data_IF_018676760956
#
_entry.id   IF_018676760956
#
_cell.length_a   1.000
_cell.length_b   1.000
_cell.length_c   1.000
_cell.angle_alpha   90.00
_cell.angle_beta   90.00
_cell.angle_gamma   90.00
#
_symmetry.space_group_name_H-M   'P 1'
#
loop_
_entity.id
_entity.type
_entity.pdbx_description
1 polymer ?
#
# COMPACT_ATOMS: atom_id res chain seq x y z
N UNK A 1 28.38 -7.96 -10.40
CA UNK A 1 28.28 -6.53 -10.97
C UNK A 1 27.75 -6.43 -12.34
N UNK A 2 27.87 -7.24 -13.27
CA UNK A 2 26.78 -7.35 -14.28
C UNK A 2 25.41 -7.02 -13.95
N UNK A 3 25.06 -7.40 -12.95
CA UNK A 3 23.59 -6.92 -12.59
C UNK A 3 23.19 -5.48 -11.96
N UNK A 4 24.14 -5.09 -11.17
CA UNK A 4 24.08 -3.60 -10.62
C UNK A 4 23.70 -2.72 -11.45
N UNK A 5 23.84 -2.73 -12.96
CA UNK A 5 23.82 -1.87 -13.44
C UNK A 5 21.98 -1.86 -13.92
N UNK A 6 21.71 -3.09 -14.35
CA UNK A 6 20.34 -3.73 -14.50
C UNK A 6 19.34 -3.44 -13.53
N UNK A 7 19.81 -3.59 -12.12
CA UNK A 7 19.03 -3.11 -10.95
C UNK A 7 18.93 -1.89 -10.83
N UNK A 8 20.06 -0.93 -11.28
CA UNK A 8 19.40 0.28 -11.25
C UNK A 8 18.70 1.08 -12.15
N UNK A 9 19.03 0.62 -13.58
CA UNK A 9 18.34 0.86 -14.45
C UNK A 9 16.44 0.43 -14.21
N UNK A 10 16.14 -0.71 -13.38
CA UNK A 10 15.07 -0.97 -13.64
C UNK A 10 14.72 -0.09 -12.39
N UNK A 11 15.23 0.78 -11.18
CA UNK A 11 14.19 0.99 -9.80
C UNK A 11 14.26 2.65 -10.78
N UNK A 12 15.42 3.27 -11.65
CA UNK A 12 15.50 4.18 -12.31
C UNK A 12 13.70 4.35 -13.04
N UNK A 13 13.77 3.47 -13.95
CA UNK A 13 12.56 3.13 -15.04
C UNK A 13 11.32 3.44 -14.58
N UNK A 14 11.43 1.96 -12.91
CA UNK A 14 9.91 2.33 -12.46
C UNK A 14 9.85 3.98 -11.67
N UNK A 15 10.87 4.29 -11.26
CA UNK A 15 10.69 5.97 -10.50
C UNK A 15 10.00 7.10 -11.55
N UNK A 16 10.50 6.76 -12.63
CA UNK A 16 10.14 7.40 -14.16
C UNK A 16 8.92 7.65 -14.39
N UNK A 17 8.08 6.27 -14.20
CA UNK A 17 6.64 6.00 -14.31
C UNK A 17 5.69 7.06 -13.93
N UNK A 18 6.13 7.24 -12.69
CA UNK A 18 4.85 7.84 -11.88
C UNK A 18 3.74 7.49 -11.82
N UNK A 19 3.40 6.27 -11.26
CA UNK A 19 1.78 5.80 -11.62
C UNK A 19 1.33 5.75 -10.09
N UNK A 20 -0.17 6.28 -10.46
CA UNK A 20 -0.93 6.05 -9.07
C UNK A 20 -1.22 4.45 -8.85
N UNK A 21 -2.22 3.92 -8.08
CA UNK A 21 -2.33 2.68 -7.82
C UNK A 21 -3.64 2.59 -8.84
N UNK A 22 -3.99 1.39 -9.27
CA UNK A 22 -4.66 0.54 -10.13
C UNK A 22 -4.17 1.28 -11.64
N UNK A 23 -3.28 2.14 -11.75
CA UNK A 23 -2.66 2.89 -13.02
C UNK A 23 -1.42 2.74 -13.28
N UNK A 24 -0.75 1.59 -12.55
CA UNK A 24 0.55 0.85 -12.89
C UNK A 24 0.96 0.42 -14.22
N UNK A 25 0.46 0.51 -15.36
CA UNK A 25 0.05 0.39 -16.65
C UNK A 25 1.70 -0.19 -17.65
N UNK A 26 2.30 1.06 -17.10
CA UNK A 26 3.54 1.18 -17.74
C UNK A 26 5.32 0.30 -16.72
N UNK A 27 5.03 0.11 -15.66
CA UNK A 27 5.73 -0.66 -14.75
C UNK A 27 5.15 -2.01 -14.90
N UNK A 28 3.88 -2.81 -14.95
CA UNK A 28 3.35 -3.82 -15.13
C UNK A 28 3.91 -4.35 -16.11
N UNK A 29 4.09 -3.55 -17.53
CA UNK A 29 4.32 -3.87 -18.65
C UNK A 29 6.00 -4.19 -18.98
N UNK A 30 6.67 -3.17 -18.21
CA UNK A 30 8.02 -3.11 -18.27
C UNK A 30 8.65 -4.22 -17.55
N UNK A 31 8.18 -4.84 -16.11
CA UNK A 31 8.40 -5.77 -15.33
C UNK A 31 8.23 -7.58 -15.58
N UNK A 32 7.27 -7.21 -16.18
CA UNK A 32 6.71 -8.42 -17.01
C UNK A 32 7.32 -8.71 -18.20
N UNK A 33 7.91 -7.98 -19.03
CA UNK A 33 8.52 -8.12 -19.90
C UNK A 33 10.04 -8.27 -19.86
N UNK A 34 10.77 -7.82 -19.03
CA UNK A 34 12.05 -8.20 -18.44
C UNK A 34 11.62 -9.66 -17.69
N UNK A 35 10.81 -10.33 -16.84
CA UNK A 35 10.59 -11.39 -16.37
C UNK A 35 10.60 -12.57 -17.55
N UNK A 36 9.37 -12.23 -18.25
CA UNK A 36 9.48 -13.35 -19.43
C UNK A 36 10.74 -13.18 -20.47
N UNK A 37 11.18 -12.35 -20.78
CA UNK A 37 12.68 -12.52 -21.38
C UNK A 37 13.63 -13.50 -20.70
N UNK A 38 13.48 -13.64 -19.30
CA UNK A 38 14.02 -14.77 -18.57
C UNK A 38 13.55 -15.75 -18.13
N UNK A 39 12.41 -16.37 -18.91
CA UNK A 39 11.83 -17.43 -19.07
C UNK A 39 10.97 -17.62 -17.39
N UNK A 40 10.26 -16.71 -17.25
CA UNK A 40 9.49 -16.99 -16.48
C UNK A 40 8.00 -16.72 -17.21
N UNK A 41 7.00 -17.98 -16.64
CA UNK A 41 5.74 -17.81 -17.44
C UNK A 41 4.79 -16.74 -16.63
N UNK A 42 3.75 -15.31 -17.44
CA UNK A 42 3.19 -14.82 -17.03
C UNK A 42 1.79 -14.71 -17.04
N UNK A 43 1.00 -14.76 -15.69
CA UNK A 43 -0.25 -14.86 -15.91
C UNK A 43 -0.55 -12.63 -15.37
N UNK A 44 -1.50 -12.22 -16.49
CA UNK A 44 -1.50 -10.79 -16.32
C UNK A 44 -3.50 -10.66 -16.09
N UNK A 45 -4.03 -9.61 -15.46
CA UNK A 45 -4.97 -9.24 -15.18
C UNK A 45 -6.25 -9.97 -13.75
N UNK A 46 -4.89 -10.60 -13.21
CA UNK A 46 -5.70 -11.78 -11.96
C UNK A 46 -6.34 -10.98 -10.94
N UNK A 47 -7.35 -11.90 -10.18
CA UNK A 47 -8.07 -11.19 -9.33
C UNK A 47 -9.01 -10.32 -9.80
N UNK A 48 -9.29 -9.86 -11.58
CA UNK A 48 -10.11 -8.69 -11.74
C UNK A 48 -8.99 -7.33 -11.95
N UNK A 49 -8.04 -7.42 -11.68
CA UNK A 49 -7.44 -5.88 -11.32
C UNK A 49 -6.23 -5.84 -13.00
N UNK A 50 -6.26 -4.99 -13.75
CA UNK A 50 -5.82 -5.19 -14.92
C UNK A 50 -4.21 -4.86 -14.65
N UNK A 51 -4.12 -4.15 -14.11
CA UNK A 51 -2.73 -3.88 -13.61
C UNK A 51 -1.85 -5.24 -12.98
N UNK A 52 -2.81 -5.98 -12.59
CA UNK A 52 -1.73 -7.19 -11.38
C UNK A 52 -1.12 -8.15 -12.73
N UNK A 53 -0.34 -8.96 -12.09
CA UNK A 53 0.47 -10.04 -12.81
C UNK A 53 0.93 -11.09 -11.32
N UNK A 54 1.03 -12.08 -11.83
CA UNK A 54 1.99 -13.33 -11.03
C UNK A 54 2.84 -13.65 -12.37
N UNK A 55 4.03 -14.03 -12.30
CA UNK A 55 5.41 -14.36 -12.86
C UNK A 55 5.95 -15.88 -11.87
N UNK A 56 5.82 -17.01 -12.64
CA UNK A 56 6.10 -17.70 -12.56
C UNK A 56 7.58 -18.31 -13.16
N UNK A 57 8.38 -19.07 -12.93
CA UNK A 57 9.35 -19.92 -12.96
C UNK A 57 9.60 -21.58 -12.11
N UNK A 58 10.06 -22.54 -12.78
CA UNK A 58 10.19 -23.70 -12.03
C UNK A 58 8.94 -24.84 -12.02
N UNK A 59 8.81 -25.42 -11.22
CA UNK A 59 8.10 -26.94 -10.91
C UNK A 59 8.51 -27.00 -9.96
N UNK A 60 7.55 -28.20 -8.73
CA UNK A 60 7.42 -28.52 -7.69
C UNK A 60 7.64 -27.42 -6.22
N UNK A 61 7.89 -28.17 -5.72
CA UNK A 61 8.35 -27.43 -3.95
C UNK A 61 9.11 -27.33 -3.52
N UNK A 62 9.77 -26.28 -2.93
CA UNK A 62 9.32 -25.67 -2.26
C UNK A 62 8.95 -24.60 -3.33
N UNK A 63 7.06 -23.61 -2.87
CA UNK A 63 7.14 -22.82 -4.02
C UNK A 63 7.04 -21.26 -3.19
N UNK A 64 7.95 -20.65 -3.27
CA UNK A 64 8.96 -19.43 -2.93
C UNK A 64 8.39 -18.11 -3.49
N UNK A 65 7.42 -17.40 -2.83
CA UNK A 65 6.92 -15.40 -4.00
C UNK A 65 7.87 -14.53 -3.33
N UNK A 66 7.97 -14.00 -4.17
CA UNK A 66 8.50 -12.77 -3.52
C UNK A 66 7.74 -11.66 -4.06
N UNK A 67 7.23 -10.82 -3.45
CA UNK A 67 6.48 -9.31 -3.14
C UNK A 67 6.92 -8.55 -2.79
N UNK A 68 6.73 -7.19 -3.59
CA UNK A 68 6.39 -5.67 -3.34
C UNK A 68 5.77 -4.82 -3.92
N UNK A 69 5.60 -3.75 -3.23
CA UNK A 69 4.32 -2.55 -3.77
C UNK A 69 4.92 -1.89 -5.05
N UNK A 70 4.83 -1.31 -6.15
CA UNK A 70 4.44 -0.81 -7.07
C UNK A 70 4.16 0.90 -7.43
N UNK A 71 3.10 0.95 -6.43
CA UNK A 71 2.22 2.11 -7.05
C UNK A 71 2.67 3.31 -6.53
N UNK A 72 2.54 4.65 -6.55
CA UNK A 72 2.57 5.73 -6.14
C UNK A 72 2.10 6.58 -5.35
N UNK A 73 2.09 7.90 -4.72
CA UNK A 73 1.33 8.30 -3.86
C UNK A 73 0.74 9.64 -4.35
N UNK A 74 0.21 10.43 -4.31
CA UNK A 74 -0.59 11.45 -5.33
C UNK A 74 0.36 12.80 -4.73
N UNK A 75 0.83 13.95 -5.81
CA UNK A 75 1.17 14.95 -5.12
C UNK A 75 2.91 14.94 -4.72
N UNK A 76 3.63 13.63 -5.05
CA UNK A 76 5.11 13.00 -4.46
C UNK A 76 5.84 13.08 -5.56
N UNK A 77 5.70 13.66 -7.04
CA UNK A 77 7.13 14.26 -7.81
C UNK A 77 7.99 15.04 -7.14
N UNK A 78 9.21 14.60 -7.42
CA UNK A 78 10.71 14.79 -6.59
C UNK A 78 11.78 14.27 -7.43
N UNK A 79 12.59 15.16 -7.73
CA UNK A 79 13.75 15.30 -8.18
C UNK A 79 14.53 14.08 -7.34
N UNK A 80 15.60 12.90 -7.99
CA UNK A 80 16.24 12.25 -7.28
C UNK A 80 17.75 13.12 -6.43
N UNK A 81 18.33 12.36 -5.41
CA UNK A 81 19.10 13.19 -5.32
C UNK A 81 19.57 14.67 -4.76
N UNK A 82 18.23 15.35 -4.33
CA UNK A 82 18.46 16.21 -3.42
C UNK A 82 17.28 16.28 -2.47
N UNK A 83 17.60 17.07 -1.27
CA UNK A 83 17.04 17.04 -0.02
C UNK A 83 16.38 18.01 0.57
N UNK A 84 15.65 18.48 -0.36
CA UNK A 84 14.58 19.69 -0.63
C UNK A 84 13.79 19.45 -1.46
N UNK A 85 12.31 19.56 -1.14
CA UNK A 85 11.21 19.60 -2.08
C UNK A 85 11.09 20.31 -3.39
N UNK A 86 12.06 19.43 -4.37
CA UNK A 86 11.99 20.08 -5.66
C UNK A 86 11.15 19.12 -6.84
N UNK A 87 10.21 19.46 -6.81
CA UNK A 87 9.24 18.12 -7.96
C UNK A 87 9.85 18.16 -8.90
N UNK A 88 9.63 17.22 -9.87
CA UNK A 88 9.97 16.92 -11.46
C UNK A 88 8.39 17.51 -12.13
N UNK A 89 7.79 17.17 -11.87
CA UNK A 89 6.57 18.04 -12.52
C UNK A 89 5.25 17.94 -10.87
N UNK A 90 5.06 19.45 -11.08
CA UNK A 90 4.10 20.10 -9.78
C UNK A 90 2.78 19.28 -9.76
N UNK A 91 2.43 18.64 -8.87
CA UNK A 91 1.32 18.12 -8.47
C UNK A 91 1.22 16.62 -8.91
N UNK A 92 2.29 16.63 -9.64
CA UNK A 92 2.15 14.37 -10.07
C UNK A 92 2.79 13.77 -8.76
N UNK A 93 1.63 12.51 -9.62
CA UNK A 93 2.18 11.35 -8.08
C UNK A 93 3.90 11.41 -8.42
N UNK A 94 4.31 10.37 -7.09
CA UNK A 94 5.70 9.83 -7.19
C UNK A 94 5.70 8.72 -6.02
N UNK A 95 7.07 8.30 -5.59
CA UNK A 95 7.32 6.80 -5.28
C UNK A 95 7.54 7.57 -3.83
N UNK A 96 7.09 8.07 -2.97
CA UNK A 96 7.20 8.83 -1.74
C UNK A 96 7.54 7.97 -1.19
N UNK A 97 6.83 6.48 -0.74
CA UNK A 97 7.08 5.83 -0.20
C UNK A 97 8.86 4.61 -0.49
N UNK A 98 9.30 5.08 -1.94
CA UNK A 98 9.97 4.13 -2.40
C UNK A 98 9.88 2.61 -2.85
N UNK A 99 8.40 2.48 -3.84
CA UNK A 99 7.88 1.43 -4.37
C UNK A 99 8.71 1.12 -5.15
N UNK A 100 9.30 1.75 -6.26
CA UNK A 100 10.14 1.96 -7.32
C UNK A 100 11.57 0.90 -6.89
N UNK A 101 11.87 0.79 -5.68
CA UNK A 101 12.87 -0.14 -5.50
C UNK A 101 12.76 -1.88 -5.53
N UNK A 102 11.57 -1.96 -4.70
CA UNK A 102 11.17 -3.21 -4.42
C UNK A 102 11.16 -4.57 -5.34
N UNK A 103 10.48 -4.29 -6.28
CA UNK A 103 10.07 -5.28 -7.40
C UNK A 103 11.39 -5.41 -8.08
N UNK A 104 12.15 -4.10 -8.30
CA UNK A 104 13.50 -4.49 -9.35
C UNK A 104 14.66 -5.28 -8.61
N UNK A 105 14.60 -5.18 -6.91
CA UNK A 105 14.85 -6.13 -6.22
C UNK A 105 14.52 -7.66 -6.39
N UNK A 106 13.49 -7.95 -5.98
CA UNK A 106 12.88 -9.18 -6.28
C UNK A 106 13.15 -9.93 -7.38
N UNK A 107 12.77 -8.80 -8.79
CA UNK A 107 13.47 -9.57 -9.79
C UNK A 107 14.71 -10.32 -10.12
N UNK A 108 15.57 -8.97 -9.31
CA UNK A 108 17.07 -9.31 -9.75
C UNK A 108 17.04 -10.50 -9.13
N UNK A 109 16.91 -10.73 -7.60
CA UNK A 109 16.86 -11.78 -7.05
C UNK A 109 16.34 -13.14 -7.40
N UNK A 110 15.02 -12.88 -8.19
CA UNK A 110 14.56 -14.42 -8.71
C UNK A 110 15.20 -14.96 -10.01
N UNK A 111 15.95 -13.88 -11.13
CA UNK A 111 17.03 -14.07 -11.85
C UNK A 111 18.25 -14.97 -11.57
N UNK A 112 18.73 -14.33 -10.01
CA UNK A 112 19.76 -14.87 -9.93
C UNK A 112 19.88 -16.61 -9.15
N UNK A 113 18.76 -16.39 -8.44
CA UNK A 113 17.94 -17.40 -7.85
C UNK A 113 17.68 -18.83 -8.64
N UNK A 114 17.39 -18.42 -9.63
CA UNK A 114 16.39 -19.38 -10.69
C UNK A 114 18.37 -19.91 -11.52
N UNK A 115 19.02 -18.94 -11.90
CA UNK A 115 20.37 -19.61 -12.67
C UNK A 115 20.97 -19.90 -11.93
N UNK A 116 20.98 -20.38 -10.53
CA UNK A 116 21.65 -21.29 -9.24
C UNK A 116 20.50 -22.47 -9.12
N UNK A 117 19.82 -22.78 -9.32
CA UNK A 117 18.48 -23.78 -8.91
C UNK A 117 18.80 -24.50 -10.49
N UNK A 118 19.44 -23.86 -11.53
CA UNK A 118 19.18 -24.66 -12.87
C UNK A 118 20.88 -25.04 -12.93
N UNK A 119 21.55 -24.60 -12.11
CA UNK A 119 22.41 -24.91 -12.22
C UNK A 119 23.08 -26.07 -11.80
N UNK A 120 22.70 -26.16 -10.20
CA UNK A 120 22.51 -26.76 -9.33
C UNK A 120 21.63 -27.89 -8.89
N UNK A 121 20.61 -27.85 -10.25
CA UNK A 121 19.11 -28.56 -10.24
C UNK A 121 18.14 -29.07 -9.06
N UNK A 122 18.55 -27.73 -8.32
CA UNK A 122 17.66 -27.96 -7.25
C UNK A 122 16.09 -27.33 -7.61
N UNK A 123 14.59 -28.50 -7.38
CA UNK A 123 13.63 -28.21 -7.72
C UNK A 123 13.15 -27.13 -6.29
N UNK A 124 12.11 -26.67 -7.28
CA UNK A 124 11.34 -25.64 -6.37
C UNK A 124 10.46 -24.65 -7.15
N UNK A 125 9.51 -23.64 -7.15
CA UNK A 125 9.37 -22.72 -7.53
C UNK A 125 9.53 -21.67 -7.51
N UNK A 126 9.40 -20.61 -8.34
CA UNK A 126 9.65 -18.95 -7.42
C UNK A 126 8.40 -18.42 -8.43
N UNK A 127 7.54 -17.71 -7.81
CA UNK A 127 6.92 -16.76 -7.73
C UNK A 127 7.04 -15.69 -7.56
N UNK A 128 6.78 -14.52 -8.06
CA UNK A 128 6.93 -12.93 -8.29
C UNK A 128 5.43 -12.47 -8.37
N UNK A 129 5.29 -11.31 -7.40
CA UNK A 129 3.90 -10.36 -7.48
C UNK A 129 3.96 -9.31 -7.22
N UNK A 130 3.10 -8.31 -7.68
CA UNK A 130 3.31 -6.76 -7.34
C UNK A 130 2.54 -6.61 -6.01
N UNK A 131 2.47 -5.65 -5.72
CA UNK A 131 1.77 -4.91 -4.50
C UNK A 131 0.72 -3.81 -5.08
N UNK A 132 0.09 -4.14 -6.08
CA UNK A 132 -0.92 -2.99 -6.59
C UNK A 132 -1.66 -2.29 -6.25
N UNK A 133 -1.88 -0.93 -6.21
CA UNK A 133 -2.67 0.20 -5.38
C UNK A 133 -2.54 -0.73 -3.77
N UNK A 134 -1.29 -0.37 -3.29
CA UNK A 134 -0.96 -0.46 -1.74
C UNK A 134 -1.48 0.51 -1.51
N UNK A 135 -1.30 1.67 -1.38
CA UNK A 135 -1.93 3.03 -0.62
C UNK A 135 -3.67 2.74 -0.74
N UNK A 136 -4.40 2.09 -1.67
CA UNK A 136 -5.47 2.17 -1.27
C UNK A 136 -6.30 0.88 -1.24
N UNK A 137 -4.78 0.03 -0.26
CA UNK A 137 -5.20 -1.73 0.19
C UNK A 137 -5.79 -2.36 -0.96
N UNK A 138 -5.08 -2.53 -2.27
CA UNK A 138 -5.35 -3.15 -3.13
C UNK A 138 -5.71 -4.52 -3.31
N UNK A 139 -4.25 -5.23 -3.76
CA UNK A 139 -4.19 -6.43 -4.44
C UNK A 139 -3.97 -7.22 -3.40
N UNK A 140 -3.11 -7.29 -2.25
CA UNK A 140 -3.70 -8.42 -1.16
C UNK A 140 -4.17 -9.35 -0.75
N UNK A 141 -5.28 -8.24 -0.59
CA UNK A 141 -6.57 -8.89 0.14
C UNK A 141 -7.19 -9.50 -1.27
N UNK A 142 -7.07 -9.00 -2.66
CA UNK A 142 -7.68 -9.82 -3.56
C UNK A 142 -7.62 -10.75 -3.81
N UNK A 143 -5.77 -10.87 -3.81
CA UNK A 143 -4.84 -12.06 -4.03
C UNK A 143 -5.38 -13.32 -2.91
N UNK A 144 -5.45 -12.76 -1.44
CA UNK A 144 -5.48 -13.64 -0.89
C UNK A 144 -7.22 -14.43 -1.24
N UNK A 145 -7.99 -13.72 -1.45
CA UNK A 145 -9.39 -13.87 -1.43
C UNK A 145 -9.84 -14.87 -2.46
N UNK A 146 -8.87 -15.21 -3.43
CA UNK A 146 -9.22 -15.58 -4.83
C UNK A 146 -7.60 -16.77 -5.19
N UNK A 147 -7.42 -16.85 -3.81
CA UNK A 147 -6.84 -18.48 -3.74
C UNK A 147 -5.06 -18.22 -3.82
N UNK A 148 -4.55 -17.22 -4.73
CA UNK A 148 -3.34 -16.66 -5.31
C UNK A 148 -1.67 -17.16 -4.39
N UNK A 149 -2.58 -17.44 -3.22
CA UNK A 149 -1.33 -17.61 -2.34
C UNK A 149 -1.64 -19.19 -1.62
N UNK A 150 -2.36 -19.94 -1.80
CA UNK A 150 -2.89 -21.42 -1.42
C UNK A 150 -1.64 -22.46 -1.62
N UNK A 151 -0.79 -21.96 -2.68
CA UNK A 151 -0.05 -22.95 -2.71
C UNK A 151 1.75 -22.71 -2.39
N UNK A 152 2.03 -21.37 -2.00
CA UNK A 152 2.99 -20.48 -1.69
C UNK A 152 3.38 -21.45 -0.33
N UNK A 153 4.60 -21.94 -0.24
CA UNK A 153 5.08 -22.64 1.13
C UNK A 153 5.78 -21.44 1.80
N UNK A 154 6.25 -20.09 0.97
CA UNK A 154 6.86 -19.34 1.98
C UNK A 154 6.50 -17.40 1.03
N UNK A 155 6.46 -16.39 1.90
CA UNK A 155 6.07 -15.39 0.66
C UNK A 155 7.27 -14.59 1.98
N UNK A 156 8.04 -14.29 0.68
CA UNK A 156 9.13 -12.96 1.13
C UNK A 156 8.60 -11.63 0.61
N UNK A 157 8.97 -10.35 1.18
CA UNK A 157 7.89 -8.92 1.13
C UNK A 157 9.50 -8.15 1.86
N UNK A 158 9.21 -7.30 0.55
CA UNK A 158 10.41 -6.33 0.36
C UNK A 158 9.76 -4.90 0.51
N UNK A 159 10.29 -4.28 1.87
CA UNK A 159 9.59 -2.91 1.29
C UNK A 159 11.20 -1.72 2.12
N UNK A 160 11.10 -0.75 1.58
CA UNK A 160 11.55 0.35 2.16
C UNK A 160 12.02 0.78 3.31
N UNK A 161 13.00 0.72 3.96
CA UNK A 161 13.01 1.33 5.64
C UNK A 161 14.07 2.50 5.75
N UNK A 162 14.40 3.21 6.99
CA UNK A 162 15.21 3.78 7.24
C UNK A 162 16.48 2.89 7.95
N UNK A 163 16.49 1.44 8.23
CA UNK A 163 17.11 0.48 8.24
C UNK A 163 16.75 -0.68 7.60
N UNK A 164 18.09 -1.17 7.12
CA UNK A 164 18.31 -2.89 7.16
C UNK A 164 18.03 -3.82 8.35
N UNK A 165 16.95 -4.52 8.52
CA UNK A 165 16.25 -5.38 9.31
C UNK A 165 15.10 -6.16 9.14
N UNK A 166 14.90 -7.17 9.91
CA UNK A 166 13.57 -8.24 10.08
C UNK A 166 12.50 -8.21 10.78
N UNK A 167 11.88 -8.70 11.03
CA UNK A 167 10.91 -8.90 11.91
C UNK A 167 10.35 -10.08 12.32
N UNK A 168 9.84 -10.48 13.68
CA UNK A 168 9.12 -11.70 13.44
C UNK A 168 7.86 -11.17 14.73
N UNK A 169 7.05 -12.46 14.50
CA UNK A 169 5.80 -12.32 15.64
C UNK A 169 4.76 -11.15 14.94
N UNK A 170 4.33 -10.50 15.75
CA UNK A 170 3.35 -9.51 15.70
C UNK A 170 4.24 -8.32 15.77
N UNK A 171 3.73 -7.87 14.31
CA UNK A 171 4.88 -6.28 14.28
C UNK A 171 3.61 -5.19 15.04
N UNK A 172 4.52 -3.99 15.22
CA UNK A 172 3.98 -3.04 15.82
C UNK A 172 3.34 -2.22 14.61
N UNK A 173 1.90 -1.64 14.79
CA UNK A 173 1.22 -1.37 14.08
C UNK A 173 0.19 -1.20 14.24
N UNK A 174 -1.00 -1.21 13.45
CA UNK A 174 -2.22 -1.36 13.20
C UNK A 174 -3.01 -1.31 11.71
N UNK A 175 -3.67 -2.86 11.65
CA UNK A 175 -4.56 -3.22 10.69
C UNK A 175 -5.69 -1.90 10.28
N UNK A 176 -6.62 -1.80 9.31
CA UNK A 176 -7.62 -1.50 9.32
C UNK A 176 -8.45 -1.89 8.19
N UNK A 177 -9.39 -1.69 7.94
CA UNK A 177 -10.57 -1.60 7.03
C UNK A 177 -11.09 -0.13 6.43
N UNK A 178 -11.15 0.03 4.81
CA UNK A 178 -11.71 1.02 4.52
C UNK A 178 -13.12 0.71 3.52
N UNK A 179 -13.82 1.68 4.38
CA UNK A 179 -15.38 1.37 3.76
C UNK A 179 -15.72 3.47 3.13
N UNK A 180 -16.26 3.37 2.06
CA UNK A 180 -17.07 4.31 1.97
C UNK A 180 -18.50 4.12 2.13
N UNK A 181 -19.08 5.21 2.93
CA UNK A 181 -21.05 5.21 2.58
C UNK A 181 -21.00 6.35 2.00
N UNK A 182 -22.31 6.02 0.95
CA UNK A 182 -22.49 7.10 -0.13
C UNK A 182 -24.60 7.00 0.66
N UNK A 183 -24.64 8.36 0.85
CA UNK A 183 -25.74 8.89 1.34
C UNK A 183 -26.66 8.82 -0.39
N UNK A 184 -28.01 8.70 -0.15
CA UNK A 184 -28.74 8.80 -1.11
C UNK A 184 -30.35 9.59 -0.69
N UNK A 185 -30.18 11.01 -0.85
CA UNK A 185 -31.79 11.75 -0.84
C UNK A 185 -32.35 12.07 -1.76
N UNK A 186 -32.58 13.39 -1.97
CA UNK A 186 -33.82 14.21 -2.95
C UNK A 186 -33.51 15.26 -3.53
N UNK A 187 -32.97 15.43 -4.60
CA UNK A 187 -32.91 17.04 -5.07
C UNK A 187 -33.79 17.81 -5.03
N UNK A 188 -33.67 19.06 -4.47
CA UNK A 188 -34.82 19.95 -4.90
C UNK A 188 -33.91 21.61 -5.00
N UNK A 189 -34.47 22.70 -5.57
CA UNK A 189 -33.98 24.03 -5.70
C UNK A 189 -34.14 24.55 -4.43
N UNK A 190 -32.75 25.08 -4.28
CA UNK A 190 -32.43 25.46 -2.76
C UNK A 190 -32.94 26.33 -2.14
N UNK A 191 -33.43 27.79 -3.03
CA UNK A 191 -34.28 28.86 -2.48
C UNK A 191 -35.71 28.37 -2.91
N UNK A 192 -36.16 27.71 -3.98
CA UNK A 192 -37.60 27.92 -4.15
C UNK A 192 -38.54 26.97 -3.93
N UNK A 193 -38.03 25.86 -3.03
CA UNK A 193 -38.94 24.72 -2.51
C UNK A 193 -37.58 23.81 -1.94
N UNK A 194 -36.89 24.05 -0.76
CA UNK A 194 -35.84 22.84 0.00
C UNK A 194 -36.60 22.19 0.16
N UNK A 195 -37.86 22.11 1.08
CA UNK A 195 -38.71 21.13 1.49
C UNK A 195 -39.32 19.98 1.06
N UNK A 196 -38.83 19.81 -0.31
CA UNK A 196 -39.54 18.67 -0.92
C UNK A 196 -37.51 18.37 -1.13
N UNK A 197 -36.47 18.33 -0.77
CA UNK A 197 -35.47 17.64 -1.15
C UNK A 197 -35.12 16.97 0.13
N UNK A 198 -34.48 16.25 0.13
CA UNK A 198 -33.69 15.48 1.16
C UNK A 198 -31.89 15.48 1.44
N UNK A 199 -31.08 16.38 1.81
CA UNK A 199 -29.77 16.32 1.49
C UNK A 199 -28.98 15.57 2.18
N UNK A 200 -28.25 14.67 1.15
CA UNK A 200 -27.39 13.78 1.45
C UNK A 200 -25.98 14.36 1.98
N UNK A 201 -25.91 15.67 1.69
CA UNK A 201 -24.28 16.17 2.17
C UNK A 201 -25.04 16.17 3.66
N UNK A 202 -25.87 16.64 4.00
CA UNK A 202 -26.44 17.06 5.83
C UNK A 202 -26.02 15.54 6.31
N UNK A 203 -26.42 14.18 5.90
CA UNK A 203 -26.24 12.77 6.46
C UNK A 203 -24.32 12.69 6.52
N UNK A 204 -23.81 13.00 5.83
CA UNK A 204 -22.37 13.24 5.61
C UNK A 204 -21.84 13.98 6.94
N UNK A 205 -22.57 14.97 6.97
CA UNK A 205 -22.34 16.15 8.03
C UNK A 205 -22.33 15.87 9.57
N UNK A 206 -23.84 15.00 9.66
CA UNK A 206 -24.31 14.74 10.82
C UNK A 206 -23.31 13.47 11.35
N UNK A 207 -23.34 12.23 10.20
CA UNK A 207 -22.17 11.06 10.18
C UNK A 207 -20.57 11.56 10.58
N UNK A 208 -20.04 12.81 10.33
CA UNK A 208 -18.79 12.50 10.72
C UNK A 208 -18.82 13.59 11.83
N UNK A 209 -19.47 14.50 12.42
CA UNK A 209 -19.76 15.05 13.31
C UNK A 209 -19.84 14.39 14.51
N UNK A 210 -21.20 13.15 14.19
CA UNK A 210 -21.38 12.30 15.13
C UNK A 210 -20.26 11.07 15.76
N UNK A 211 -19.15 11.08 14.61
CA UNK A 211 -18.22 10.45 14.66
C UNK A 211 -17.03 10.84 15.56
N UNK A 212 -16.98 12.27 15.50
CA UNK A 212 -15.96 13.16 16.37
C UNK A 212 -16.57 13.11 17.76
N UNK A 213 -17.68 13.19 18.11
CA UNK A 213 -18.46 12.68 19.50
C UNK A 213 -18.16 11.38 20.00
N UNK A 214 -17.77 10.24 18.92
CA UNK A 214 -17.72 8.93 19.77
C UNK A 214 -16.20 9.05 19.57
N UNK A 215 -15.18 9.77 19.25
CA UNK A 215 -14.15 9.68 19.58
C UNK A 215 -13.24 9.52 20.95
N UNK A 216 -14.25 10.83 22.15
CA UNK A 216 -13.92 10.62 23.16
C UNK A 216 -13.90 9.31 24.14
N UNK A 217 -14.97 8.28 23.30
CA UNK A 217 -15.21 6.82 24.08
C UNK A 217 -14.50 5.97 23.65
N UNK A 218 -13.53 6.55 22.50
CA UNK A 218 -12.89 4.91 22.29
C UNK A 218 -11.25 4.85 22.90
N UNK A 219 -10.94 3.75 22.83
CA UNK A 219 -9.87 2.83 23.44
C UNK A 219 -8.63 4.08 22.80
N UNK A 220 -7.70 4.34 23.22
CA UNK A 220 -6.48 5.62 23.33
C UNK A 220 -5.37 4.29 21.51
N UNK A 221 -5.61 3.53 21.37
CA UNK A 221 -4.92 2.79 20.42
C UNK A 221 -5.73 2.91 19.10
N UNK A 222 -7.23 2.79 19.32
CA UNK A 222 -8.26 3.35 18.01
C UNK A 222 -7.55 4.55 17.48
N UNK A 223 -7.56 4.49 16.11
CA UNK A 223 -7.47 5.58 15.26
C UNK A 223 -8.75 5.40 13.87
N UNK A 224 -9.17 6.52 13.61
CA UNK A 224 -10.06 6.82 12.19
C UNK A 224 -9.36 8.06 11.74
N UNK A 225 -9.82 8.01 10.39
CA UNK A 225 -9.65 8.93 9.51
C UNK A 225 -10.53 8.98 8.47
N UNK A 226 -11.15 10.48 7.93
CA UNK A 226 -12.09 10.26 6.71
C UNK A 226 -11.77 11.25 6.21
N UNK A 227 -12.71 11.43 4.94
CA UNK A 227 -12.83 12.46 4.00
C UNK A 227 -14.19 11.98 3.18
N UNK A 228 -14.69 13.78 3.01
CA UNK A 228 -15.83 14.02 2.00
C UNK A 228 -15.35 13.51 0.70
N UNK A 229 -15.33 12.39 0.24
CA UNK A 229 -15.52 12.23 -1.08
C UNK A 229 -16.50 12.59 -2.41
N UNK A 230 -17.81 12.83 -1.74
CA UNK A 230 -18.43 13.65 -2.47
C UNK A 230 -19.61 14.48 -1.60
N UNK A 231 -19.42 15.81 -1.78
CA UNK A 231 -19.93 16.97 -1.07
C UNK A 231 -21.02 16.94 -1.64
N UNK A 232 -22.01 16.77 -3.24
CA UNK A 232 -22.81 17.35 -4.02
C UNK A 232 -22.02 18.35 -4.88
N UNK A 233 -23.15 18.89 -6.11
CA UNK A 233 -22.45 19.25 -7.21
C UNK A 233 -22.31 20.93 -6.94
N UNK A 234 -23.69 21.83 -6.45
CA UNK A 234 -23.36 23.21 -6.10
C UNK A 234 -24.63 23.58 -5.19
N UNK A 235 -24.56 24.74 -4.47
CA UNK A 235 -25.06 25.37 -3.19
C UNK A 235 -26.55 25.35 -3.26
N UNK A 236 -26.99 25.72 -5.42
CA UNK A 236 -28.65 26.31 -5.26
C UNK A 236 -29.46 24.61 -5.80
N UNK A 237 -28.83 23.14 -5.31
CA UNK A 237 -29.78 22.20 -5.25
C UNK A 237 -29.31 21.60 -4.43
N UNK A 238 -30.30 21.37 -3.52
CA UNK A 238 -30.27 20.25 -2.91
C UNK A 238 -29.51 18.99 -3.05
N UNK A 239 -28.36 18.28 -2.32
CA UNK A 239 -27.34 17.31 -2.81
C UNK A 239 -28.76 16.18 -2.67
N UNK A 240 -28.61 15.42 -3.73
CA UNK A 240 -29.01 13.73 -3.96
C UNK A 240 -28.17 12.78 -3.58
N UNK A 241 -27.19 12.90 -3.88
CA UNK A 241 -25.85 12.05 -3.44
C UNK A 241 -24.54 12.59 -2.90
N UNK A 242 -24.29 12.16 -1.63
CA UNK A 242 -23.30 12.49 -0.73
C UNK A 242 -21.91 11.29 -0.17
N UNK A 243 -20.97 11.35 -0.07
CA UNK A 243 -20.41 10.31 0.09
C UNK A 243 -18.83 10.28 0.92
N UNK A 244 -18.61 9.99 2.00
CA UNK A 244 -17.77 9.96 3.11
C UNK A 244 -16.90 8.43 3.26
N UNK A 245 -15.65 8.86 3.25
CA UNK A 245 -14.83 7.14 3.31
C UNK A 245 -13.70 7.71 4.29
N UNK A 246 -14.17 6.11 5.52
CA UNK A 246 -13.50 6.19 6.87
C UNK A 246 -12.57 4.74 6.31
N UNK A 247 -11.64 5.34 7.04
CA UNK A 247 -10.35 4.13 7.71
C UNK A 247 -10.45 4.03 9.32
N UNK A 248 -11.17 2.63 9.64
CA UNK A 248 -10.88 2.22 10.58
C UNK A 248 -9.72 1.25 11.18
N UNK A 249 -9.24 1.66 11.74
CA UNK A 249 -7.95 1.06 12.58
C UNK A 249 -8.01 0.48 14.06
N UNK A 250 -7.69 -0.36 14.09
CA UNK A 250 -7.05 -0.82 15.57
C UNK A 250 -6.13 -2.02 15.51
N UNK A 251 -5.12 -2.84 16.70
CA UNK A 251 -3.77 -3.71 16.66
C UNK A 251 -4.43 -5.10 16.24
N UNK A 252 -5.94 -5.47 16.81
CA UNK A 252 -6.58 -6.68 16.36
C UNK A 252 -7.70 -6.65 15.32
N UNK A 253 -8.07 -7.97 14.84
CA UNK A 253 -9.37 -7.75 13.39
C UNK A 253 -10.82 -7.78 14.64
N UNK A 254 -10.76 -8.54 15.43
CA UNK A 254 -12.15 -8.23 16.30
C UNK A 254 -12.29 -6.79 16.63
N UNK A 255 -11.15 -6.03 17.31
CA UNK A 255 -11.30 -4.46 17.26
C UNK A 255 -11.29 -3.56 16.03
N UNK A 256 -10.85 -3.95 14.77
CA UNK A 256 -11.15 -3.33 13.94
C UNK A 256 -12.72 -3.23 13.16
N UNK A 257 -13.67 -4.80 13.46
CA UNK A 257 -14.18 -5.16 13.19
C UNK A 257 -15.66 -4.42 13.80
N UNK A 258 -15.05 -4.05 15.86
CA UNK A 258 -15.79 -3.40 16.42
C UNK A 258 -16.08 -2.01 15.76
N UNK A 259 -15.10 -0.98 15.55
CA UNK A 259 -14.74 0.10 14.96
C UNK A 259 -15.75 0.47 13.87
N UNK A 260 -15.24 -1.22 12.98
CA UNK A 260 -16.25 -0.74 11.45
C UNK A 260 -18.34 -0.70 11.36
N UNK A 261 -18.51 -1.75 13.01
CA UNK A 261 -20.10 -1.62 13.30
C UNK A 261 -20.55 -0.47 14.34
N UNK A 262 -19.27 0.55 14.90
CA UNK A 262 -19.60 1.48 15.51
C UNK A 262 -19.95 2.36 13.87
N UNK A 263 -19.14 2.52 13.09
CA UNK A 263 -19.40 3.29 11.90
C UNK A 263 -20.21 2.79 11.43
N UNK A 264 -21.07 1.64 11.09
CA UNK A 264 -22.43 1.44 10.37
C UNK A 264 -23.23 2.18 11.15
N UNK A 265 -24.00 2.09 12.25
CA UNK A 265 -25.10 2.27 13.39
C UNK A 265 -25.04 3.93 13.42
N UNK A 266 -23.43 4.60 13.48
CA UNK A 266 -23.41 6.40 13.12
C UNK A 266 -24.08 6.63 11.42
N UNK A 267 -23.66 5.91 10.65
CA UNK A 267 -24.65 5.95 9.26
C UNK A 267 -25.62 5.62 9.02
N UNK A 268 -26.38 5.09 9.50
CA UNK A 268 -27.92 4.60 9.69
C UNK A 268 -28.43 5.66 10.45
N UNK A 269 -27.89 6.44 11.48
CA UNK A 269 -28.58 7.20 12.35
C UNK A 269 -28.26 8.56 11.69
N UNK A 270 -27.43 8.58 10.74
CA UNK A 270 -27.29 10.15 10.12
C UNK A 270 -28.27 9.81 8.59
N UNK A 271 -28.59 8.53 8.56
CA UNK A 271 -29.50 8.57 7.06
C UNK A 271 -30.89 8.97 7.63
N UNK A 272 -31.15 8.39 9.14
CA UNK A 272 -32.39 8.28 9.61
C UNK A 272 -32.97 9.81 10.13
N UNK A 273 -31.82 10.26 10.72
CA UNK A 273 -32.22 11.91 10.79
C UNK A 273 -32.36 13.24 9.31
N UNK A 274 -31.59 12.42 8.61
CA UNK A 274 -31.91 13.19 7.26
C UNK A 274 -33.20 13.02 6.38
N UNK A 275 -33.70 11.63 7.01
CA UNK A 275 -34.52 11.11 6.41
C UNK A 275 -34.08 10.80 4.37
N UNK A 276 -32.91 10.26 4.44
CA UNK A 276 -32.38 9.46 3.38
C UNK A 276 -31.76 7.90 3.25
N UNK A 277 -31.29 7.06 2.62
CA UNK A 277 -30.48 6.06 2.63
C UNK A 277 -29.43 5.98 2.66
N UNK A 278 -28.38 4.93 3.09
CA UNK A 278 -27.24 4.96 3.18
C UNK A 278 -27.01 3.35 2.60
N UNK A 279 -25.58 3.34 1.91
CA UNK A 279 -25.02 2.40 1.15
C UNK A 279 -23.84 2.59 2.05
N UNK A 280 -23.04 1.25 1.90
CA UNK A 280 -21.54 1.09 2.26
C UNK A 280 -21.14 -0.15 1.51
N UNK A 281 -19.76 0.21 0.53
CA UNK A 281 -18.88 -0.27 0.33
C UNK A 281 -17.63 -0.40 0.57
N UNK A 282 -17.19 -1.65 0.96
CA UNK A 282 -15.33 -2.25 1.89
C UNK A 282 -14.92 -1.76 0.23
N UNK A 283 -14.22 -0.57 0.32
CA UNK A 283 -13.42 -0.43 -0.46
C UNK A 283 -11.48 -1.33 -0.63
N UNK A 284 -11.43 -2.08 0.93
CA UNK A 284 -10.20 -2.88 1.00
C UNK A 284 -10.05 -2.60 2.50
N UNK A 285 -9.02 -3.92 3.00
CA UNK A 285 -8.46 -4.37 3.68
C UNK A 285 -7.36 -4.46 4.25
N UNK A 286 -6.98 -4.38 5.30
CA UNK A 286 -5.36 -4.69 5.72
C UNK A 286 -5.50 -5.18 7.13
N UNK A 287 -5.26 -6.19 7.64
CA UNK A 287 -5.17 -7.09 8.59
C UNK A 287 -3.85 -6.97 9.79
N UNK A 288 -4.14 -7.14 10.20
CA UNK A 288 -3.14 -7.09 11.31
C UNK A 288 -1.84 -7.88 11.31
N UNK A 289 -0.31 -7.62 11.25
CA UNK A 289 0.84 -8.55 11.17
C UNK A 289 1.26 -9.54 11.67
N UNK A 290 1.49 -10.66 11.00
CA UNK A 290 2.14 -11.65 12.22
C UNK A 290 3.16 -12.69 10.92
N UNK A 291 4.93 -12.70 11.24
CA UNK A 291 5.34 -12.65 10.86
C UNK A 291 6.13 -14.02 11.21
N UNK A 292 5.99 -14.79 10.38
CA UNK A 292 6.96 -16.41 10.86
C UNK A 292 8.48 -16.33 11.25
N UNK A 293 8.59 -16.71 12.32
CA UNK A 293 10.10 -16.72 13.14
C UNK A 293 11.18 -17.45 12.62
N UNK A 294 10.84 -18.58 12.12
CA UNK A 294 11.62 -19.32 11.28
C UNK A 294 12.04 -18.63 9.88
N UNK A 295 11.63 -17.93 8.92
CA UNK A 295 11.21 -17.71 8.30
C UNK A 295 12.35 -16.44 8.13
N UNK A 296 12.03 -15.84 9.33
CA UNK A 296 12.61 -14.16 9.76
C UNK A 296 13.74 -14.14 10.22
N UNK A 297 14.51 -15.78 10.98
CA UNK A 297 15.72 -15.77 11.70
C UNK A 297 16.74 -16.32 10.59
N UNK A 298 16.05 -17.04 9.75
CA UNK A 298 17.15 -17.66 8.35
C UNK A 298 17.30 -16.52 7.47
N UNK A 299 16.04 -15.37 7.50
CA UNK A 299 16.49 -14.28 6.54
C UNK A 299 17.53 -13.33 7.48
N UNK A 300 17.40 -12.88 8.66
CA UNK A 300 18.32 -12.69 9.68
C UNK A 300 19.96 -12.28 9.13
N UNK A 301 20.23 -14.10 9.63
CA UNK A 301 21.32 -14.89 9.39
C UNK A 301 21.87 -14.75 8.20
N UNK A 302 21.32 -14.41 7.00
CA UNK A 302 21.57 -14.29 5.20
C UNK A 302 22.48 -12.67 5.45
N UNK A 303 21.27 -11.45 6.01
CA UNK A 303 21.66 -10.81 6.13
C UNK A 303 22.82 -10.46 6.42
N UNK A 304 22.88 -10.81 8.20
CA UNK A 304 24.09 -10.74 8.64
C UNK A 304 25.65 -11.19 7.86
N UNK A 305 25.13 -12.07 6.94
CA UNK A 305 26.77 -13.02 5.92
C UNK A 305 26.25 -11.82 4.82
N UNK A 306 25.77 -11.59 4.56
CA UNK A 306 26.49 -10.18 3.46
C UNK A 306 26.67 -9.29 3.98
N UNK A 307 26.23 -9.02 4.85
CA UNK A 307 26.24 -7.33 5.33
C UNK A 307 25.66 -6.04 5.06
N UNK A 308 26.17 -4.97 5.62
CA UNK A 308 25.19 -3.59 5.08
C UNK A 308 26.42 -3.30 3.90
N UNK A 309 25.86 -2.36 2.81
CA UNK A 309 26.19 -1.89 1.65
C UNK A 309 27.46 -0.71 2.51
N UNK A 310 28.45 -0.67 1.86
CA UNK A 310 29.77 0.71 2.13
C UNK A 310 28.81 2.16 1.54
N UNK A 311 28.67 2.97 2.50
CA UNK A 311 28.54 4.62 2.14
C UNK A 311 29.05 5.02 1.94
N UNK A 312 28.92 5.97 0.87
CA UNK A 312 29.74 6.95 0.65
C UNK A 312 29.85 8.08 1.38
N UNK A 313 30.45 8.97 0.95
CA UNK A 313 30.27 10.27 2.38
C UNK A 313 29.01 11.51 1.39
N UNK A 314 29.17 10.88 -0.09
CA UNK A 314 27.81 11.80 -0.68
C UNK A 314 26.57 10.88 -0.32
N UNK A 315 26.45 9.83 -0.28
CA UNK A 315 25.13 9.12 0.59
C UNK A 315 24.85 9.59 2.08
N UNK A 316 25.94 9.90 3.03
CA UNK A 316 26.08 10.29 4.56
C UNK A 316 25.39 11.58 4.10
N UNK A 317 25.77 12.55 3.36
CA UNK A 317 25.52 14.09 3.05
C UNK A 317 24.06 13.94 2.89
N UNK A 318 23.81 13.47 2.00
CA UNK A 318 22.40 13.41 1.54
C UNK A 318 21.80 12.63 2.59
N UNK A 319 21.62 11.73 2.77
CA UNK A 319 20.91 11.37 3.86
C UNK A 319 20.89 12.70 5.28
N UNK A 320 21.68 12.79 5.51
CA UNK A 320 21.65 13.62 6.70
C UNK A 320 21.26 15.19 6.43
N UNK A 321 21.05 15.46 4.90
CA UNK A 321 20.08 16.73 4.78
C UNK A 321 18.59 16.19 4.24
N UNK A 322 18.58 15.10 3.91
CA UNK A 322 17.15 14.80 4.15
C UNK A 322 16.19 14.81 5.20
N UNK A 323 16.90 13.93 6.62
CA UNK A 323 16.60 14.25 7.74
C UNK A 323 16.40 15.44 8.59
N UNK A 324 17.67 15.96 7.97
CA UNK A 324 17.59 17.78 8.54
C UNK A 324 15.68 18.25 7.88
N UNK A 325 16.11 18.31 6.78
CA UNK A 325 15.01 18.53 5.87
C UNK A 325 13.72 18.56 6.74
N UNK A 326 13.10 16.93 7.03
CA UNK A 326 11.87 16.59 7.37
C UNK A 326 11.76 16.62 8.88
N UNK A 327 13.07 16.97 9.44
CA UNK A 327 13.07 17.13 10.97
C UNK A 327 12.65 16.17 11.93
N UNK A 328 13.64 15.17 10.94
CA UNK A 328 13.48 13.73 11.53
C UNK A 328 13.95 13.55 13.29
N UNK A 329 13.40 12.61 14.03
CA UNK A 329 13.60 12.60 15.70
C UNK A 329 14.27 11.55 15.35
N UNK A 330 14.89 10.75 14.43
CA UNK A 330 15.68 9.33 15.16
C UNK A 330 17.00 9.32 15.65
N UNK A 331 17.61 8.37 15.61
CA UNK A 331 18.75 8.01 16.87
C UNK A 331 19.85 8.20 15.40
N UNK A 332 19.70 7.87 14.39
CA UNK A 332 20.79 8.13 13.29
C UNK A 332 20.90 8.91 12.30
N UNK A 333 21.62 9.10 12.71
CA UNK A 333 22.43 10.32 12.08
C UNK A 333 23.01 9.75 10.87
N UNK A 334 22.22 9.94 9.47
CA UNK A 334 22.89 9.72 8.20
C UNK A 334 22.16 8.08 7.74
N UNK A 335 22.64 7.28 7.07
CA UNK A 335 22.38 5.70 7.10
C UNK A 335 23.04 4.72 7.81
N UNK A 336 22.02 3.65 7.86
CA UNK A 336 22.20 3.17 9.37
C UNK A 336 23.78 2.35 8.94
N UNK A 337 24.54 2.40 9.62
CA UNK A 337 25.62 1.52 10.11
C UNK A 337 25.65 0.46 11.23
N UNK A 338 24.67 0.03 10.93
CA UNK A 338 24.29 -1.67 11.75
C UNK A 338 23.24 -2.06 11.41
N UNK A 339 23.01 -3.26 10.58
CA UNK A 339 21.80 -4.29 10.57
C UNK A 339 21.01 -3.92 12.37
N UNK A 340 19.73 -3.46 11.53
CA UNK A 340 18.68 -3.58 12.80
C UNK A 340 18.65 -5.09 13.88
N UNK A 341 18.33 -5.00 14.81
CA UNK A 341 17.74 -6.50 15.53
C UNK A 341 16.56 -7.33 15.15
N UNK A 342 16.58 -8.16 15.53
CA UNK A 342 15.49 -9.26 14.96
C UNK A 342 14.48 -9.27 16.13
#
# INVERSE_FOLDING_TARGET
DSRTKMAQVMVDKVFSFSELGFQEYETAKYITEILKENGFTIETGIAGIPTAWMAKWGNGKPVIALGSDVDCIPKASQKPGVAYHDPIIEGAPGHGEGHNSGVPLNVLAAITVKEIMERDKIPGTLVLWPGVAEEQLGTKAYFTRDGYFDNVDVCLFTHVSSNLGVSWGEASGTGLISVEYTFNGESAHSAGAPWRGRSAADAVELMSAGWQYQREHLDPLQRSHHIISNGGDQPNVVPSQASIWFYFRQITYPEIMELYEKGNKMAEGAAMMTNTTVEKRILGSAWPRHYNKTVATTMYENIKTVGLPTWTNEDQMLAKAVQKEVNSKRDTDGMPMKIGEL
#
